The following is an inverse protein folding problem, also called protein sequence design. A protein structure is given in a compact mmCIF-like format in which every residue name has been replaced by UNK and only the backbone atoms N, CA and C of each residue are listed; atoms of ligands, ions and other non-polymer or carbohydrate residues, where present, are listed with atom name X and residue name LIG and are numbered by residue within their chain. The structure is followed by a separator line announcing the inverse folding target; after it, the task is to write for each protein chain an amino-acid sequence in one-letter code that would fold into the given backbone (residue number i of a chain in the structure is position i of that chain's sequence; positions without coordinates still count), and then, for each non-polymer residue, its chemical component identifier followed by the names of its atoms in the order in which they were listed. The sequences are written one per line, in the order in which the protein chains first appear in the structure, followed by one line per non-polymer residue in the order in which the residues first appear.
data_IF_956370740648
#
_entry.id   IF_956370740648
#
_cell.length_a   1.000
_cell.length_b   1.000
_cell.length_c   1.000
_cell.angle_alpha   90.00
_cell.angle_beta   90.00
_cell.angle_gamma   90.00
#
_symmetry.space_group_name_H-M   'P 1'
#
loop_
_entity.id
_entity.type
_entity.pdbx_description
1 polymer ?
#
# COMPACT_ATOMS: atom_id res chain seq x y z
N UNK A 1 -23.42 -42.98 9.91
CA UNK A 1 -22.70 -42.35 10.32
C UNK A 1 -21.66 -42.68 9.68
N UNK A 2 -20.89 -41.50 8.42
CA UNK A 2 -19.56 -41.35 8.25
C UNK A 2 -19.78 -40.15 7.69
N UNK A 3 -19.47 -38.99 8.02
CA UNK A 3 -19.58 -37.47 7.31
C UNK A 3 -18.22 -36.88 7.43
N UNK A 4 -17.75 -35.92 6.05
CA UNK A 4 -16.81 -34.65 6.17
C UNK A 4 -15.16 -35.59 5.97
N UNK A 5 -14.94 -34.55 5.16
CA UNK A 5 -13.66 -34.15 5.02
C UNK A 5 -13.26 -34.22 3.38
N UNK A 6 -13.35 -32.45 2.95
CA UNK A 6 -12.90 -31.92 1.92
C UNK A 6 -13.44 -30.74 0.97
N UNK A 7 -13.44 -29.68 1.75
CA UNK A 7 -13.86 -28.49 0.97
C UNK A 7 -12.70 -27.42 1.29
N UNK A 8 -11.42 -27.70 1.08
CA UNK A 8 -10.10 -26.74 1.35
C UNK A 8 -9.17 -26.90 0.58
N UNK A 9 -9.02 -27.33 -0.55
CA UNK A 9 -8.36 -27.63 -1.52
C UNK A 9 -8.37 -26.97 -2.70
N UNK A 10 -9.35 -26.11 -3.30
CA UNK A 10 -9.54 -25.17 -4.49
C UNK A 10 -9.03 -23.63 -4.37
N UNK A 11 -9.12 -23.36 -3.58
CA UNK A 11 -8.68 -21.43 -3.25
C UNK A 11 -6.97 -21.24 -3.07
N UNK A 12 -6.36 -22.30 -2.62
CA UNK A 12 -4.57 -22.77 -2.36
C UNK A 12 -4.39 -22.89 -4.06
N UNK A 13 -5.00 -23.21 -5.21
CA UNK A 13 -4.77 -23.69 -6.33
C UNK A 13 -4.21 -22.99 -6.79
N UNK A 14 -5.07 -21.92 -7.28
CA UNK A 14 -5.29 -20.59 -7.96
C UNK A 14 -3.94 -19.45 -7.32
N UNK A 15 -3.89 -19.11 -6.74
CA UNK A 15 -2.73 -18.33 -6.20
C UNK A 15 -1.35 -19.14 -6.02
N UNK A 16 -1.34 -20.21 -5.50
CA UNK A 16 -0.03 -21.22 -5.74
C UNK A 16 -0.34 -21.59 -7.14
N UNK A 17 -0.60 -21.80 -8.46
CA UNK A 17 -0.67 -22.33 -9.94
C UNK A 17 -0.10 -20.42 -10.20
N UNK A 18 -0.58 -19.46 -10.11
CA UNK A 18 0.34 -17.75 -10.58
C UNK A 18 1.50 -17.64 -9.67
N UNK A 19 1.29 -18.15 -8.52
CA UNK A 19 3.23 -18.37 -8.36
C UNK A 19 3.98 -19.55 -8.61
N UNK A 20 3.33 -20.47 -8.73
CA UNK A 20 4.28 -21.46 -9.55
C UNK A 20 4.29 -21.51 -10.64
N UNK A 21 3.36 -20.56 -11.38
CA UNK A 21 4.05 -20.32 -12.99
C UNK A 21 4.69 -19.34 -12.83
N UNK A 22 5.03 -18.08 -12.40
CA UNK A 22 6.10 -17.28 -12.40
C UNK A 22 6.95 -18.07 -11.57
N UNK A 23 7.36 -18.79 -10.03
CA UNK A 23 8.58 -19.50 -9.96
C UNK A 23 8.79 -20.64 -10.87
N UNK A 24 7.87 -21.25 -11.80
CA UNK A 24 8.42 -21.97 -12.41
C UNK A 24 9.16 -21.52 -13.92
N UNK A 25 8.57 -20.19 -14.31
CA UNK A 25 9.55 -19.03 -15.09
C UNK A 25 10.66 -18.22 -14.41
N UNK A 26 10.77 -18.22 -13.53
CA UNK A 26 12.08 -17.54 -12.55
C UNK A 26 12.45 -19.01 -11.88
N UNK A 27 12.20 -20.38 -11.81
CA UNK A 27 13.04 -20.95 -11.92
C UNK A 27 13.45 -21.82 -13.10
N UNK A 28 13.07 -22.09 -14.23
CA UNK A 28 13.29 -21.88 -15.41
C UNK A 28 14.60 -21.12 -15.65
N UNK A 29 14.25 -19.98 -15.76
CA UNK A 29 15.01 -18.69 -16.30
C UNK A 29 16.19 -18.94 -15.08
N UNK A 30 16.25 -19.10 -13.69
CA UNK A 30 17.37 -19.10 -13.02
C UNK A 30 18.27 -20.45 -12.75
N UNK A 31 17.27 -21.60 -13.35
CA UNK A 31 18.18 -22.95 -13.55
C UNK A 31 18.99 -22.98 -15.21
N UNK A 32 18.41 -22.18 -15.91
CA UNK A 32 19.26 -22.01 -17.25
C UNK A 32 20.37 -20.89 -16.87
N UNK A 33 20.24 -20.00 -16.09
CA UNK A 33 21.67 -18.91 -15.45
C UNK A 33 22.36 -19.86 -14.69
N UNK A 34 21.56 -20.32 -14.02
CA UNK A 34 22.51 -21.57 -13.14
C UNK A 34 23.42 -22.14 -14.06
N UNK A 35 23.06 -23.08 -14.60
CA UNK A 35 23.31 -24.13 -15.83
C UNK A 35 24.71 -23.40 -16.64
N UNK A 36 24.62 -22.14 -17.60
CA UNK A 36 24.92 -21.31 -17.93
C UNK A 36 26.49 -20.89 -17.35
N UNK A 37 26.53 -20.80 -15.59
CA UNK A 37 27.62 -20.39 -14.37
C UNK A 37 28.59 -21.87 -14.73
N UNK A 38 27.61 -22.68 -15.33
CA UNK A 38 28.97 -24.41 -15.21
C UNK A 38 29.15 -24.13 -16.06
N UNK A 39 29.24 -23.89 -17.75
CA UNK A 39 29.75 -24.72 -18.66
C UNK A 39 30.81 -24.23 -19.03
N UNK A 40 31.86 -24.81 -19.73
CA UNK A 40 32.92 -24.63 -20.25
C UNK A 40 33.03 -23.73 -21.46
N UNK A 41 34.04 -22.29 -21.63
CA UNK A 41 33.51 -21.09 -22.44
C UNK A 41 33.51 -21.70 -24.06
N UNK A 42 33.63 -22.81 -24.51
CA UNK A 42 33.69 -23.53 -25.54
C UNK A 42 31.91 -24.02 -25.67
N UNK A 43 31.57 -24.34 -24.77
CA UNK A 43 30.01 -25.32 -24.88
C UNK A 43 28.73 -24.03 -25.13
N UNK A 44 29.60 -22.60 -24.12
CA UNK A 44 28.50 -21.63 -24.69
C UNK A 44 28.94 -20.93 -25.99
N UNK A 45 29.68 -20.77 -26.85
CA UNK A 45 30.00 -20.52 -27.83
C UNK A 45 29.49 -21.44 -29.02
N UNK A 46 29.23 -22.49 -28.74
CA UNK A 46 28.69 -23.87 -29.66
C UNK A 46 26.89 -23.33 -29.28
N UNK A 47 26.54 -23.32 -28.37
CA UNK A 47 24.87 -22.62 -27.68
C UNK A 47 24.58 -21.45 -28.48
N UNK A 48 25.12 -20.64 -28.42
CA UNK A 48 25.08 -19.22 -28.82
C UNK A 48 25.32 -19.36 -30.64
N UNK A 49 25.69 -20.21 -31.01
CA UNK A 49 25.90 -20.41 -32.82
C UNK A 49 24.80 -21.38 -32.86
N UNK A 50 24.14 -22.23 -32.55
CA UNK A 50 22.98 -23.19 -32.39
C UNK A 50 21.68 -22.04 -32.59
N UNK A 51 21.70 -21.43 -31.26
CA UNK A 51 20.48 -19.99 -31.46
C UNK A 51 20.54 -19.10 -32.29
N UNK A 52 21.84 -18.47 -33.04
CA UNK A 52 21.96 -17.85 -34.38
C UNK A 52 21.21 -18.67 -35.45
N UNK A 53 21.68 -19.67 -35.82
CA UNK A 53 21.70 -20.78 -37.10
C UNK A 53 19.87 -21.07 -36.68
N UNK A 54 19.43 -21.39 -35.96
CA UNK A 54 17.66 -21.65 -35.53
C UNK A 54 16.76 -20.08 -36.13
N UNK A 55 17.23 -19.30 -35.64
CA UNK A 55 16.46 -17.52 -35.42
C UNK A 55 16.87 -17.25 -36.98
N UNK A 56 17.82 -17.82 -37.60
CA UNK A 56 18.18 -17.43 -39.45
C UNK A 56 17.52 -18.14 -39.89
N UNK A 57 17.03 -19.63 -39.93
CA UNK A 57 16.08 -20.48 -40.11
C UNK A 57 14.62 -20.17 -40.04
N UNK A 58 14.16 -19.51 -39.15
CA UNK A 58 12.96 -19.21 -39.18
C UNK A 58 12.59 -17.89 -40.03
N UNK A 59 13.90 -17.08 -39.88
CA UNK A 59 13.44 -15.71 -40.67
C UNK A 59 13.25 -16.37 -41.94
N UNK A 60 14.23 -16.93 -42.37
CA UNK A 60 14.26 -17.45 -44.18
C UNK A 60 12.56 -17.81 -44.16
N UNK A 61 12.05 -18.86 -43.31
CA UNK A 61 10.63 -19.83 -43.69
C UNK A 61 9.54 -18.55 -43.61
N UNK A 62 9.66 -17.17 -42.23
CA UNK A 62 8.90 -16.51 -42.59
C UNK A 62 8.71 -15.54 -44.01
N UNK A 63 10.01 -15.19 -44.68
CA UNK A 63 9.81 -14.67 -45.33
C UNK A 63 9.57 -15.51 -46.92
N UNK A 64 10.00 -16.92 -46.70
CA UNK A 64 8.87 -17.79 -47.87
C UNK A 64 7.90 -17.31 -48.14
N UNK A 65 7.16 -17.77 -47.02
CA UNK A 65 5.55 -17.51 -46.72
C UNK A 65 5.24 -16.04 -47.32
N UNK A 66 5.43 -15.27 -46.99
CA UNK A 66 5.28 -13.69 -46.97
C UNK A 66 5.41 -14.12 -48.89
N UNK A 67 5.98 -14.39 -49.44
CA UNK A 67 6.09 -14.02 -50.79
C UNK A 67 4.83 -14.86 -51.39
N UNK A 68 4.79 -16.19 -51.31
CA UNK A 68 3.44 -17.35 -51.43
C UNK A 68 2.64 -16.37 -51.03
N UNK A 69 1.73 -15.50 -50.23
CA UNK A 69 0.90 -14.97 -50.01
C UNK A 69 0.75 -13.61 -51.16
N UNK A 70 2.14 -13.10 -51.39
CA UNK A 70 2.08 -11.63 -52.09
C UNK A 70 1.40 -12.40 -53.50
N UNK A 71 1.92 -13.64 -54.10
CA UNK A 71 1.50 -14.21 -55.54
C UNK A 71 0.73 -14.86 -55.50
N UNK A 72 -0.37 -15.16 -54.38
CA UNK A 72 -1.56 -15.60 -54.42
C UNK A 72 -2.44 -14.01 -54.40
N UNK A 73 -2.39 -13.18 -53.54
CA UNK A 73 -3.12 -11.97 -53.93
C UNK A 73 -2.75 -11.27 -54.93
N UNK A 74 -1.60 -10.97 -55.74
CA UNK A 74 -1.35 -11.02 -57.43
C UNK A 74 -2.32 -11.89 -58.19
N UNK A 75 -2.26 -13.11 -58.17
CA UNK A 75 -3.52 -14.10 -58.89
C UNK A 75 -5.14 -13.40 -58.91
N UNK A 76 -5.57 -13.62 -57.53
CA UNK A 76 -6.45 -12.93 -57.06
C UNK A 76 -7.17 -11.61 -58.18
N UNK A 77 -5.97 -10.78 -57.48
CA UNK A 77 -6.15 -9.65 -58.65
C UNK A 77 -6.38 -9.40 -59.83
N UNK A 78 -5.74 -10.71 -60.50
CA UNK A 78 -5.51 -10.88 -61.94
C UNK A 78 -6.75 -11.64 -62.34
N UNK A 79 -7.67 -12.32 -61.60
CA UNK A 79 -8.96 -13.16 -62.06
C UNK A 79 -9.55 -11.75 -61.59
N UNK A 80 -10.05 -10.77 -60.54
CA UNK A 80 -10.98 -9.81 -60.51
C UNK A 80 -10.55 -9.09 -62.33
N UNK A 81 -9.72 -8.58 -62.79
CA UNK A 81 -9.63 -7.81 -63.70
C UNK A 81 -9.82 -8.53 -65.03
N UNK A 82 -10.11 -9.62 -64.80
CA UNK A 82 -10.09 -10.73 -66.59
C UNK A 82 -12.53 -10.53 -65.96
N UNK A 83 -12.53 -9.91 -65.15
CA UNK A 83 -14.35 -10.67 -65.27
C UNK A 83 -14.78 -9.31 -65.82
N UNK A 84 -15.80 -9.35 -67.02
CA UNK A 84 -16.13 -8.04 -67.85
C UNK A 84 -17.25 -7.48 -67.34
N UNK A 85 -17.25 -6.16 -66.96
CA UNK A 85 -18.41 -5.28 -65.96
C UNK A 85 -19.34 -5.49 -66.24
N UNK A 86 -20.17 -5.88 -67.39
CA UNK A 86 -21.30 -7.06 -68.14
C UNK A 86 -22.35 -7.27 -67.05
N UNK A 87 -21.19 -8.57 -66.64
CA UNK A 87 -21.85 -9.73 -65.67
C UNK A 87 -22.31 -9.03 -64.38
N UNK A 88 -20.95 -8.08 -63.93
CA UNK A 88 -21.07 -7.24 -62.41
C UNK A 88 -22.30 -6.29 -62.42
N UNK A 89 -22.50 -6.05 -63.28
CA UNK A 89 -23.44 -4.72 -63.71
C UNK A 89 -24.88 -5.46 -63.72
N UNK A 90 -25.18 -6.56 -64.50
CA UNK A 90 -26.48 -7.31 -64.19
C UNK A 90 -26.63 -8.33 -62.94
N UNK A 91 -25.73 -8.51 -62.23
CA UNK A 91 -26.48 -8.77 -60.37
C UNK A 91 -26.19 -8.17 -59.54
N UNK A 92 -25.63 -6.50 -60.14
CA UNK A 92 -25.97 -5.23 -59.26
C UNK A 92 -27.61 -4.93 -59.52
N UNK A 93 -28.18 -4.85 -60.93
CA UNK A 93 -29.61 -4.70 -61.35
C UNK A 93 -30.79 -5.91 -60.84
N UNK A 94 -30.37 -7.17 -60.35
CA UNK A 94 -31.21 -8.29 -60.07
C UNK A 94 -30.89 -8.13 -58.63
N UNK A 95 -29.67 -8.07 -57.70
CA UNK A 95 -29.77 -7.61 -56.49
C UNK A 95 -31.01 -6.19 -55.62
N UNK A 96 -30.61 -5.06 -56.53
CA UNK A 96 -31.47 -3.88 -56.54
C UNK A 96 -33.31 -3.97 -56.83
N UNK A 97 -33.30 -4.75 -58.11
CA UNK A 97 -34.96 -4.65 -57.63
C UNK A 97 -35.29 -6.23 -56.82
N UNK A 98 -34.44 -7.22 -55.92
CA UNK A 98 -34.67 -7.49 -54.87
C UNK A 98 -34.79 -6.84 -53.67
N UNK A 99 -34.16 -5.82 -53.56
CA UNK A 99 -34.31 -4.72 -52.59
C UNK A 99 -35.15 -4.00 -52.69
N UNK A 100 -35.67 -3.50 -53.64
CA UNK A 100 -37.48 -2.74 -53.93
C UNK A 100 -38.36 -3.29 -53.26
N UNK A 101 -38.65 -4.67 -52.98
CA UNK A 101 -39.23 -5.27 -52.79
C UNK A 101 -39.58 -5.74 -51.10
N UNK A 102 -39.10 -5.24 -50.04
CA UNK A 102 -38.35 -5.66 -48.79
C UNK A 102 -38.78 -4.04 -47.98
N UNK A 103 -39.99 -4.03 -46.56
CA UNK A 103 -39.95 -3.17 -46.29
C UNK A 103 -38.43 -2.97 -45.13
N UNK A 104 -38.34 -1.55 -45.04
CA UNK A 104 -36.84 -1.21 -44.64
C UNK A 104 -37.09 -1.57 -43.00
N UNK A 105 -37.57 -1.94 -42.12
CA UNK A 105 -37.70 -2.49 -40.66
C UNK A 105 -37.39 -3.83 -40.92
N UNK A 106 -37.41 -4.54 -41.72
CA UNK A 106 -36.86 -6.10 -41.93
C UNK A 106 -35.22 -5.99 -42.21
N UNK A 107 -34.85 -4.97 -43.34
CA UNK A 107 -33.69 -4.82 -44.07
C UNK A 107 -32.80 -4.43 -42.60
N UNK A 108 -33.35 -3.73 -41.75
CA UNK A 108 -31.84 -3.43 -40.51
C UNK A 108 -31.83 -4.17 -39.59
N UNK A 109 -32.92 -4.98 -39.51
CA UNK A 109 -32.60 -6.54 -38.49
C UNK A 109 -31.70 -6.93 -39.13
N UNK A 110 -32.80 -8.12 -40.47
CA UNK A 110 -31.25 -8.71 -41.24
C UNK A 110 -29.91 -8.05 -41.45
N UNK A 111 -29.88 -7.29 -42.08
CA UNK A 111 -28.37 -7.14 -41.98
C UNK A 111 -27.54 -7.04 -40.77
N UNK A 112 -28.66 -6.31 -39.81
CA UNK A 112 -27.77 -6.13 -38.31
C UNK A 112 -27.68 -8.26 -37.87
N UNK A 113 -28.13 -8.97 -38.13
CA UNK A 113 -27.86 -10.38 -37.76
C UNK A 113 -26.99 -10.85 -39.07
N UNK A 114 -27.09 -10.43 -40.33
CA UNK A 114 -25.62 -10.77 -41.27
C UNK A 114 -24.43 -10.41 -40.89
N UNK A 115 -24.53 -9.02 -40.51
CA UNK A 115 -23.09 -8.31 -39.92
C UNK A 115 -22.56 -9.57 -38.95
N UNK A 116 -23.77 -9.23 -37.74
CA UNK A 116 -22.95 -10.39 -36.44
C UNK A 116 -22.65 -11.59 -36.95
N UNK A 117 -23.03 -12.21 -37.83
CA UNK A 117 -22.72 -13.27 -38.74
C UNK A 117 -21.76 -13.92 -39.06
N UNK A 118 -21.31 -12.33 -40.25
CA UNK A 118 -20.10 -11.81 -40.82
C UNK A 118 -19.01 -11.91 -39.96
N UNK A 119 -18.91 -11.04 -38.70
CA UNK A 119 -18.15 -10.52 -38.09
C UNK A 119 -17.50 -11.43 -37.22
N UNK A 120 -18.45 -12.81 -36.65
CA UNK A 120 -18.56 -14.35 -35.88
C UNK A 120 -17.86 -15.07 -36.47
N UNK A 121 -17.84 -15.31 -38.00
CA UNK A 121 -17.69 -16.61 -38.85
C UNK A 121 -16.43 -16.03 -39.41
N UNK A 122 -15.84 -14.71 -40.03
CA UNK A 122 -15.18 -14.34 -41.07
C UNK A 122 -14.19 -13.39 -40.51
N UNK A 123 -14.16 -12.80 -39.03
CA UNK A 123 -13.14 -12.03 -38.82
C UNK A 123 -12.24 -12.61 -37.27
N UNK A 124 -12.97 -14.25 -37.08
CA UNK A 124 -12.25 -14.68 -36.01
C UNK A 124 -12.33 -13.34 -34.70
N UNK A 125 -12.90 -12.59 -34.16
CA UNK A 125 -12.76 -11.82 -33.73
C UNK A 125 -12.66 -12.73 -32.24
N UNK A 126 -11.74 -12.77 -31.07
CA UNK A 126 -11.86 -13.31 -29.44
C UNK A 126 -12.87 -12.71 -29.03
N UNK A 127 -13.98 -13.17 -28.63
CA UNK A 127 -14.71 -13.29 -27.48
C UNK A 127 -14.58 -12.39 -26.46
N UNK A 128 -13.87 -11.26 -26.62
CA UNK A 128 -13.65 -10.36 -25.97
C UNK A 128 -15.12 -8.79 -25.97
N UNK A 129 -16.07 -9.28 -24.85
CA UNK A 129 -17.05 -7.85 -25.45
C UNK A 129 -16.24 -6.53 -25.08
N UNK A 130 -15.89 -5.98 -26.00
CA UNK A 130 -15.47 -4.52 -25.66
C UNK A 130 -16.37 -4.19 -24.74
N UNK A 131 -16.22 -4.99 -23.69
CA UNK A 131 -17.21 -4.05 -22.48
C UNK A 131 -16.79 -2.20 -22.00
N UNK A 132 -17.76 -1.72 -22.39
CA UNK A 132 -17.91 -0.11 -22.69
C UNK A 132 -17.49 0.42 -21.29
N UNK A 133 -17.53 -0.68 -20.52
CA UNK A 133 -16.79 0.20 -19.18
C UNK A 133 -15.89 -0.80 -18.10
N UNK A 134 -14.46 -0.73 -18.26
CA UNK A 134 -13.71 -1.54 -18.21
C UNK A 134 -13.42 -1.41 -16.39
N UNK A 135 -14.05 -0.73 -15.66
CA UNK A 135 -14.08 -0.01 -14.43
C UNK A 135 -14.91 -1.29 -13.75
N UNK A 136 -16.08 -2.12 -14.24
CA UNK A 136 -17.25 -2.85 -13.75
C UNK A 136 -16.27 -3.85 -13.12
N UNK A 137 -15.87 -4.68 -13.53
CA UNK A 137 -15.08 -6.14 -12.98
C UNK A 137 -14.86 -6.01 -11.74
N UNK A 138 -15.90 -6.92 -10.62
CA UNK A 138 -15.38 -8.08 -9.74
C UNK A 138 -14.64 -9.51 -10.26
N UNK A 139 -14.15 -10.27 -9.20
CA UNK A 139 -13.45 -11.47 -9.68
C UNK A 139 -14.57 -12.48 -10.33
N UNK A 140 -14.30 -12.80 -10.99
CA UNK A 140 -15.05 -13.96 -12.57
C UNK A 140 -15.60 -15.20 -11.77
N UNK A 141 -16.75 -15.00 -11.60
CA UNK A 141 -17.41 -16.42 -11.09
C UNK A 141 -17.09 -17.45 -12.51
N UNK A 142 -16.73 -18.30 -12.55
CA UNK A 142 -17.03 -19.19 -13.28
C UNK A 142 -18.46 -19.77 -13.58
N UNK A 143 -19.97 -19.87 -14.67
CA UNK A 143 -20.43 -20.60 -14.32
C UNK A 143 -20.27 -22.27 -15.04
N UNK A 144 -20.49 -23.13 -14.65
CA UNK A 144 -20.82 -24.51 -15.16
C UNK A 144 -21.89 -24.41 -15.78
N UNK A 145 -22.20 -24.89 -17.34
CA UNK A 145 -23.77 -25.14 -17.70
C UNK A 145 -23.72 -26.61 -17.49
N UNK A 146 -25.27 -26.61 -16.75
CA UNK A 146 -25.77 -27.80 -16.34
C UNK A 146 -27.08 -27.83 -15.95
N UNK A 147 -27.93 -28.44 -16.74
CA UNK A 147 -29.18 -28.55 -16.56
C UNK A 147 -30.95 -27.86 -16.72
N UNK A 148 -31.61 -28.38 -17.69
CA UNK A 148 -32.43 -27.89 -18.11
C UNK A 148 -34.24 -27.86 -17.13
N UNK A 149 -34.67 -26.78 -16.92
CA UNK A 149 -35.96 -27.07 -17.00
C UNK A 149 -37.18 -26.14 -16.62
N UNK A 150 -38.10 -26.07 -17.39
CA UNK A 150 -39.14 -25.60 -17.68
C UNK A 150 -39.77 -24.31 -18.19
N UNK A 151 -40.50 -24.01 -18.80
CA UNK A 151 -41.37 -22.78 -19.29
C UNK A 151 -42.41 -21.80 -18.42
N UNK A 152 -41.80 -20.66 -18.85
CA UNK A 152 -42.70 -19.71 -18.14
C UNK A 152 -42.78 -18.24 -18.80
N UNK A 153 -43.39 -18.08 -19.51
CA UNK A 153 -44.16 -16.38 -19.84
C UNK A 153 -43.00 -15.42 -20.72
N UNK A 154 -43.43 -14.84 -21.45
CA UNK A 154 -43.08 -13.77 -22.33
C UNK A 154 -42.88 -12.50 -21.15
N UNK A 155 -42.21 -12.01 -20.56
CA UNK A 155 -41.49 -11.21 -20.13
C UNK A 155 -39.53 -10.74 -19.83
N UNK A 156 -39.00 -10.62 -21.20
CA UNK A 156 -37.68 -10.22 -21.16
C UNK A 156 -38.01 -9.09 -20.57
N UNK A 157 -38.18 -8.68 -19.60
CA UNK A 157 -37.66 -7.15 -18.68
C UNK A 157 -35.94 -7.77 -19.46
N UNK A 158 -35.68 -6.42 -19.90
CA UNK A 158 -34.59 -6.01 -20.18
C UNK A 158 -33.99 -5.82 -19.23
N UNK A 159 -32.81 -6.94 -18.73
CA UNK A 159 -32.46 -6.81 -17.38
C UNK A 159 -31.07 -6.10 -17.94
N UNK A 160 -31.00 -4.77 -17.92
CA UNK A 160 -29.82 -3.72 -17.71
C UNK A 160 -28.89 -4.32 -17.61
N UNK A 161 -27.88 -4.42 -18.42
CA UNK A 161 -26.45 -4.61 -18.15
C UNK A 161 -25.88 -4.09 -16.32
N UNK A 162 -26.67 -3.57 -15.92
CA UNK A 162 -26.30 -3.34 -14.21
C UNK A 162 -25.69 -4.52 -13.47
N UNK A 163 -24.42 -5.38 -14.37
CA UNK A 163 -24.06 -5.82 -13.37
C UNK A 163 -24.20 -5.89 -11.79
N UNK A 164 -24.35 -6.92 -10.95
CA UNK A 164 -24.39 -6.17 -9.15
C UNK A 164 -23.50 -5.96 -8.75
N UNK A 165 -22.21 -5.87 -9.14
CA UNK A 165 -21.00 -6.05 -8.57
C UNK A 165 -20.73 -4.33 -8.26
N UNK A 166 -21.61 -3.61 -9.19
CA UNK A 166 -20.99 -2.10 -8.71
C UNK A 166 -21.72 -1.69 -7.60
N UNK A 167 -23.33 -2.07 -7.25
CA UNK A 167 -23.95 -1.18 -6.08
C UNK A 167 -23.24 -1.69 -4.72
N UNK A 168 -22.14 -3.16 -5.12
CA UNK A 168 -21.62 -3.16 -3.59
C UNK A 168 -20.23 -1.75 -3.09
N UNK A 169 -19.38 -1.15 -4.32
CA UNK A 169 -18.34 -0.87 -3.94
C UNK A 169 -18.93 1.20 -3.90
N UNK A 170 -20.11 1.62 -4.71
CA UNK A 170 -20.31 2.74 -5.24
C UNK A 170 -22.32 2.56 -5.51
N UNK A 171 -23.07 1.73 -4.08
CA UNK A 171 -24.45 2.02 -3.86
C UNK A 171 -25.10 2.89 -4.49
N UNK A 172 -24.47 4.09 -4.44
CA UNK A 172 -25.40 5.74 -4.53
C UNK A 172 -25.08 6.00 -5.96
N UNK A 173 -24.41 5.34 -6.62
CA UNK A 173 -24.56 5.46 -8.31
C UNK A 173 -25.25 5.06 -9.05
N UNK A 174 -26.02 6.43 -9.47
CA UNK A 174 -26.74 5.78 -10.26
C UNK A 174 -26.34 5.78 -12.03
N UNK A 175 -26.33 4.81 -12.95
CA UNK A 175 -26.01 4.63 -14.14
C UNK A 175 -26.50 5.17 -15.04
N UNK A 176 -26.14 5.79 -16.13
CA UNK A 176 -26.79 6.29 -17.29
C UNK A 176 -26.82 5.15 -18.06
N UNK A 177 -28.18 5.46 -19.04
CA UNK A 177 -28.69 4.45 -19.83
C UNK A 177 -27.56 4.45 -21.07
N UNK A 178 -27.40 3.52 -21.77
CA UNK A 178 -26.59 3.09 -23.06
C UNK A 178 -26.33 4.32 -24.03
N UNK A 179 -27.07 4.83 -24.52
CA UNK A 179 -28.18 5.79 -25.10
C UNK A 179 -27.86 7.24 -24.52
N UNK A 180 -27.47 7.43 -23.67
CA UNK A 180 -26.93 8.78 -23.15
C UNK A 180 -25.00 8.54 -22.97
N UNK A 181 -24.58 9.45 -23.20
CA UNK A 181 -23.39 9.78 -22.31
C UNK A 181 -23.41 9.83 -20.83
N UNK A 182 -21.74 9.21 -20.73
CA UNK A 182 -21.76 8.92 -19.18
C UNK A 182 -22.23 10.28 -18.71
N UNK A 183 -22.48 10.00 -17.23
CA UNK A 183 -22.42 11.25 -16.25
C UNK A 183 -21.29 11.53 -15.87
N UNK A 184 -21.57 12.87 -14.95
CA UNK A 184 -20.07 13.34 -14.48
C UNK A 184 -19.64 12.38 -13.15
N UNK A 185 -20.29 11.43 -12.33
CA UNK A 185 -19.94 10.89 -11.85
C UNK A 185 -19.18 9.39 -12.43
N UNK A 186 -19.75 9.16 -13.23
CA UNK A 186 -19.27 7.80 -14.15
C UNK A 186 -18.10 8.45 -14.69
N UNK A 187 -17.62 9.41 -15.47
CA UNK A 187 -16.86 9.97 -15.96
C UNK A 187 -15.72 10.19 -14.94
N UNK A 188 -16.22 10.81 -13.98
CA UNK A 188 -15.18 10.73 -12.94
C UNK A 188 -14.37 9.02 -12.40
N UNK A 189 -15.71 8.41 -12.27
CA UNK A 189 -14.89 6.74 -11.94
C UNK A 189 -14.27 5.76 -13.00
N UNK A 190 -14.44 6.42 -14.26
CA UNK A 190 -13.57 6.25 -15.54
C UNK A 190 -12.46 6.74 -15.25
N UNK A 191 -12.26 8.36 -14.81
CA UNK A 191 -10.94 8.98 -14.84
C UNK A 191 -9.87 8.08 -13.86
N UNK A 192 -10.81 7.98 -12.65
CA UNK A 192 -9.79 6.90 -11.52
C UNK A 192 -9.87 5.76 -11.64
N UNK A 193 -10.51 5.10 -12.75
CA UNK A 193 -10.01 3.38 -13.25
C UNK A 193 -8.87 3.60 -14.08
N UNK A 194 -9.02 4.50 -15.19
CA UNK A 194 -7.51 4.65 -16.07
C UNK A 194 -6.16 5.57 -15.54
N UNK A 195 -6.62 6.10 -14.10
CA UNK A 195 -5.74 6.49 -13.48
C UNK A 195 -4.63 5.66 -12.69
N UNK A 196 -5.76 4.03 -12.34
CA UNK A 196 -4.96 3.09 -11.37
C UNK A 196 -4.29 2.52 -12.48
N UNK A 197 -5.16 2.05 -13.47
CA UNK A 197 -4.75 1.24 -14.50
C UNK A 197 -3.45 1.38 -15.88
N UNK A 198 -3.85 2.43 -16.16
CA UNK A 198 -3.11 2.92 -17.86
C UNK A 198 -2.41 4.85 -16.75
N UNK A 199 -2.65 5.19 -16.10
CA UNK A 199 -2.01 6.29 -15.51
C UNK A 199 -0.83 6.44 -15.02
N UNK A 200 0.03 5.90 -14.94
CA UNK A 200 1.48 5.90 -14.70
C UNK A 200 2.22 4.99 -15.88
N UNK A 201 1.41 5.06 -17.18
CA UNK A 201 2.15 3.78 -18.00
C UNK A 201 2.49 5.22 -18.93
N UNK A 202 4.43 5.16 -18.93
CA UNK A 202 4.81 5.66 -20.37
C UNK A 202 6.46 5.42 -19.43
N UNK A 203 6.94 6.08 -18.45
CA UNK A 203 8.06 5.95 -17.60
C UNK A 203 7.86 5.99 -16.07
N UNK A 204 8.99 5.50 -15.46
CA UNK A 204 8.53 5.24 -14.01
C UNK A 204 10.05 6.11 -13.25
N UNK A 205 9.40 7.50 -12.65
CA UNK A 205 10.43 7.99 -11.80
C UNK A 205 10.64 7.70 -10.85
N UNK A 206 12.26 7.48 -11.08
CA UNK A 206 13.03 6.92 -9.62
C UNK A 206 13.75 8.20 -8.91
N UNK A 207 14.41 8.06 -7.90
CA UNK A 207 15.34 9.25 -7.12
C UNK A 207 14.50 10.21 -6.97
N UNK A 208 13.37 10.64 -7.04
CA UNK A 208 12.35 12.13 -6.78
C UNK A 208 12.06 11.86 -5.09
N UNK A 209 12.70 13.20 -4.58
CA UNK A 209 11.69 13.50 -3.20
C UNK A 209 10.18 14.04 -3.30
N UNK A 210 9.73 13.20 -2.39
CA UNK A 210 8.16 13.50 -2.53
C UNK A 210 7.94 13.80 -0.63
N UNK A 211 7.05 14.77 -0.63
CA UNK A 211 6.97 15.17 0.90
C UNK A 211 5.92 14.12 1.59
N UNK A 212 5.14 13.63 1.26
CA UNK A 212 3.89 12.78 1.49
C UNK A 212 4.73 11.04 2.15
N UNK A 213 5.87 10.96 1.61
CA UNK A 213 6.81 9.72 1.47
C UNK A 213 7.42 9.77 3.12
N UNK A 214 8.13 11.14 3.49
CA UNK A 214 8.64 10.98 4.83
C UNK A 214 7.77 10.59 5.65
N UNK A 215 6.65 11.50 5.64
CA UNK A 215 5.91 10.80 6.95
C UNK A 215 4.90 9.59 6.86
N UNK A 216 4.54 9.21 5.32
CA UNK A 216 3.72 7.36 5.37
C UNK A 216 4.94 6.59 5.30
N UNK A 217 6.02 6.87 4.83
CA UNK A 217 6.95 5.61 5.11
C UNK A 217 8.31 6.33 5.40
N UNK A 218 8.57 6.44 6.61
CA UNK A 218 9.96 7.08 7.73
C UNK A 218 10.63 5.91 7.43
N UNK A 219 12.31 6.84 7.40
CA UNK A 219 13.20 6.21 6.80
C UNK A 219 13.63 5.07 8.25
N UNK A 220 14.11 3.72 8.32
CA UNK A 220 14.95 3.72 9.61
C UNK A 220 16.29 4.58 9.81
N UNK A 221 16.56 4.54 10.67
CA UNK A 221 18.20 4.51 11.63
C UNK A 221 19.15 4.27 10.76
N UNK A 222 19.29 3.15 10.08
CA UNK A 222 20.13 2.50 9.62
C UNK A 222 20.22 2.38 7.99
N UNK A 223 19.46 3.02 7.59
CA UNK A 223 19.09 3.65 6.10
C UNK A 223 19.58 5.12 6.04
N UNK A 224 19.84 5.90 7.15
CA UNK A 224 20.14 7.43 7.48
C UNK A 224 21.53 7.50 7.53
N UNK A 225 21.53 8.89 5.96
CA UNK A 225 23.23 9.23 5.47
C UNK A 225 23.28 10.50 5.82
N UNK A 226 24.31 11.02 6.00
CA UNK A 226 24.88 12.24 6.15
C UNK A 226 23.84 13.13 5.00
N UNK A 227 24.24 12.94 3.61
CA UNK A 227 23.23 13.43 2.64
C UNK A 227 21.74 13.22 3.14
N UNK A 228 20.86 12.28 3.47
CA UNK A 228 19.71 12.81 3.38
C UNK A 228 19.13 13.68 5.29
N UNK A 229 20.47 14.06 5.91
CA UNK A 229 20.15 14.96 6.43
C UNK A 229 20.27 16.30 5.76
N UNK A 230 21.61 16.42 5.12
CA UNK A 230 21.82 17.50 4.40
C UNK A 230 20.60 17.59 3.44
N UNK A 231 19.97 16.24 2.50
CA UNK A 231 18.87 16.84 1.54
C UNK A 231 17.75 17.41 2.14
N UNK A 232 17.71 16.78 3.79
CA UNK A 232 16.33 17.37 4.37
C UNK A 232 16.91 19.19 5.07
N UNK A 233 17.58 19.48 5.06
CA UNK A 233 17.79 20.97 5.41
C UNK A 233 18.61 20.40 6.73
N UNK A 234 18.61 19.95 7.62
CA UNK A 234 18.68 19.61 9.14
C UNK A 234 20.13 20.10 9.44
N UNK A 235 21.11 20.79 8.28
CA UNK A 235 22.51 21.67 8.65
C UNK A 235 22.50 22.89 8.85
N UNK A 236 21.02 23.45 8.26
CA UNK A 236 20.80 24.99 8.29
C UNK A 236 20.49 25.35 9.82
N UNK A 237 21.20 26.16 10.74
CA UNK A 237 20.42 26.74 11.76
C UNK A 237 20.25 28.32 11.92
N UNK A 238 19.97 28.72 12.50
CA UNK A 238 20.33 30.30 12.81
C UNK A 238 21.26 31.40 12.14
N UNK A 239 20.41 32.44 12.14
CA UNK A 239 21.74 33.98 11.72
C UNK A 239 22.61 34.11 12.78
N UNK A 240 24.21 34.35 12.76
CA UNK A 240 25.27 34.71 14.00
C UNK A 240 24.62 35.52 15.04
N UNK A 241 23.91 36.34 14.69
CA UNK A 241 23.51 37.62 15.34
C UNK A 241 22.53 36.69 16.34
N UNK A 242 21.77 36.15 16.43
CA UNK A 242 20.50 35.04 16.85
C UNK A 242 21.20 33.44 17.55
N UNK A 243 23.01 33.61 17.58
CA UNK A 243 23.50 33.00 18.28
C UNK A 243 23.27 32.37 19.46
N UNK A 244 23.41 31.10 20.54
CA UNK A 244 23.45 30.86 21.92
C UNK A 244 24.86 30.33 21.64
N UNK A 245 25.93 30.80 22.38
CA UNK A 245 27.44 30.58 22.90
C UNK A 245 27.38 29.26 23.34
N UNK A 246 26.33 28.90 24.22
CA UNK A 246 25.89 26.83 24.89
C UNK A 246 26.25 26.15 23.20
N UNK A 247 25.63 26.48 22.48
CA UNK A 247 25.30 25.27 21.30
C UNK A 247 26.94 24.93 20.69
N UNK A 248 27.66 26.29 20.79
CA UNK A 248 29.04 26.00 19.86
C UNK A 248 29.47 24.43 19.45
N UNK A 249 29.88 23.82 20.77
CA UNK A 249 29.90 22.24 20.12
C UNK A 249 29.95 21.38 18.87
N UNK A 250 28.22 21.78 18.65
CA UNK A 250 26.92 21.54 17.57
C UNK A 250 27.94 22.37 15.94
N UNK A 251 28.16 23.54 16.40
CA UNK A 251 28.24 24.09 14.79
C UNK A 251 29.72 23.73 14.52
N UNK A 252 29.40 23.51 13.13
CA UNK A 252 30.43 22.97 12.33
C UNK A 252 31.17 24.30 11.66
N UNK A 253 30.43 25.93 11.73
CA UNK A 253 31.03 26.84 10.84
C UNK A 253 30.27 27.67 10.15
N UNK A 254 30.47 28.83 9.66
CA UNK A 254 29.74 29.31 9.23
C UNK A 254 29.43 30.01 7.86
N UNK A 255 28.08 29.84 6.90
CA UNK A 255 28.54 30.20 5.68
C UNK A 255 26.64 30.92 5.17
N UNK A 256 27.53 31.94 4.47
CA UNK A 256 26.10 33.33 4.06
C UNK A 256 25.74 33.97 5.31
N UNK A 257 26.27 34.04 6.31
CA UNK A 257 25.91 34.21 7.40
C UNK A 257 24.71 33.98 8.56
N UNK A 258 24.84 32.41 8.54
CA UNK A 258 23.60 31.33 9.01
C UNK A 258 25.02 30.25 9.68
N UNK A 259 24.43 29.43 10.84
CA UNK A 259 25.84 28.45 10.98
C UNK A 259 24.92 27.32 10.81
N UNK A 260 26.05 26.88 10.09
CA UNK A 260 25.88 25.57 10.01
C UNK A 260 25.95 24.59 11.07
N UNK A 261 25.13 23.75 11.56
CA UNK A 261 24.86 22.36 12.39
C UNK A 261 26.14 21.17 11.57
N UNK A 262 26.84 20.18 12.29
CA UNK A 262 27.95 19.32 12.08
C UNK A 262 26.63 18.45 12.43
N UNK A 263 26.48 17.74 10.84
CA UNK A 263 25.30 16.79 10.70
C UNK A 263 26.05 15.17 11.30
N UNK A 264 27.43 14.95 11.46
CA UNK A 264 27.96 14.03 12.39
C UNK A 264 27.38 14.10 13.93
N UNK A 265 27.23 15.23 14.34
CA UNK A 265 26.71 15.13 16.05
C UNK A 265 25.24 15.25 15.82
N UNK A 266 24.86 15.44 14.69
CA UNK A 266 23.41 15.40 14.04
C UNK A 266 23.10 13.46 14.22
N UNK A 267 23.60 13.22 13.70
CA UNK A 267 23.79 11.66 13.76
C UNK A 267 24.11 11.11 14.61
N UNK A 268 25.41 10.88 15.32
CA UNK A 268 25.06 10.30 16.31
C UNK A 268 24.41 10.75 17.72
N UNK A 269 23.94 12.02 18.01
CA UNK A 269 22.97 12.37 19.11
C UNK A 269 21.27 11.78 18.68
N UNK A 270 20.82 11.41 17.01
CA UNK A 270 19.72 10.80 16.28
C UNK A 270 20.13 8.98 17.28
N UNK A 271 21.13 8.87 16.66
CA UNK A 271 21.50 7.40 16.95
C UNK A 271 20.86 7.17 18.31
N UNK A 272 21.46 7.90 19.21
CA UNK A 272 21.35 8.00 20.88
C UNK A 272 19.33 7.70 20.95
N UNK A 273 19.21 9.21 20.48
CA UNK A 273 17.67 9.46 20.63
C UNK A 273 16.73 7.99 20.50
N UNK A 274 17.48 7.46 19.26
CA UNK A 274 16.18 6.23 18.71
C UNK A 274 16.50 5.50 19.29
N UNK A 275 17.42 4.88 20.09
CA UNK A 275 17.93 3.76 20.96
C UNK A 275 16.98 3.92 22.26
N UNK A 276 16.88 4.68 22.86
CA UNK A 276 16.15 5.76 24.23
C UNK A 276 14.91 5.63 23.44
N UNK A 277 13.88 6.20 22.48
CA UNK A 277 12.73 5.87 22.40
C UNK A 277 12.47 4.40 22.12
N UNK A 278 13.02 3.77 21.07
CA UNK A 278 12.99 2.05 21.05
C UNK A 278 12.86 1.51 22.67
N UNK A 279 13.88 1.71 23.33
CA UNK A 279 13.33 0.80 24.10
C UNK A 279 12.38 1.50 25.63
N UNK A 280 12.12 2.67 25.35
CA UNK A 280 10.80 3.21 26.16
C UNK A 280 9.66 2.67 25.58
N UNK A 281 9.80 2.20 24.19
CA UNK A 281 8.09 1.76 23.44
C UNK A 281 8.08 -0.04 23.39
N UNK A 282 9.51 -0.52 23.84
CA UNK A 282 9.54 -1.84 24.19
C UNK A 282 9.23 -2.12 25.89
N UNK A 283 9.09 -1.29 26.34
CA UNK A 283 8.92 -1.43 27.73
C UNK A 283 7.37 -0.86 28.06
N UNK A 284 6.19 -0.80 26.72
CA UNK A 284 5.24 0.06 27.29
C UNK A 284 5.07 1.50 27.50
N UNK A 285 5.82 2.03 27.29
CA UNK A 285 6.03 3.69 28.36
C UNK A 285 5.25 4.43 27.44
N UNK A 286 4.66 5.13 27.79
CA UNK A 286 3.72 6.47 26.89
C UNK A 286 4.74 7.49 26.45
N UNK A 287 4.52 7.58 25.13
CA UNK A 287 5.10 8.38 24.35
C UNK A 287 4.55 9.94 23.99
N UNK A 288 4.98 10.74 24.26
CA UNK A 288 4.18 11.96 23.68
C UNK A 288 4.95 12.95 22.84
N UNK A 289 4.51 13.17 21.83
CA UNK A 289 5.19 14.03 20.80
C UNK A 289 4.32 15.38 20.48
N UNK A 290 5.47 16.32 20.97
CA UNK A 290 5.08 17.83 21.05
C UNK A 290 5.83 19.02 19.89
N UNK A 291 4.85 19.50 19.33
CA UNK A 291 5.27 20.45 18.33
C UNK A 291 3.82 21.38 17.65
N UNK A 292 3.95 22.67 18.45
CA UNK A 292 3.34 23.60 18.46
C UNK A 292 3.23 25.17 17.02
N UNK A 293 4.04 24.53 15.98
CA UNK A 293 3.85 25.86 15.20
C UNK A 293 2.55 25.79 14.82
N UNK A 294 2.45 26.74 13.56
CA UNK A 294 1.24 26.62 12.92
C UNK A 294 1.06 26.00 11.71
N UNK A 295 2.16 25.39 11.24
CA UNK A 295 2.09 24.39 10.29
C UNK A 295 1.52 22.81 10.38
N UNK A 296 0.25 23.23 9.24
CA UNK A 296 -0.38 21.70 9.10
C UNK A 296 0.31 20.62 8.71
N UNK A 297 1.10 20.49 8.02
CA UNK A 297 2.21 19.35 7.94
C UNK A 297 2.81 18.40 8.57
N UNK A 298 3.30 19.53 9.81
CA UNK A 298 4.30 18.87 11.00
C UNK A 298 3.05 18.43 11.74
N UNK A 299 1.62 18.66 11.72
CA UNK A 299 0.50 18.17 12.92
C UNK A 299 0.39 16.88 12.22
N UNK A 300 0.48 16.74 10.84
CA UNK A 300 0.05 15.64 10.00
C UNK A 300 0.77 14.37 10.40
N UNK A 301 2.47 15.17 10.38
CA UNK A 301 3.53 14.39 10.88
C UNK A 301 3.84 13.99 12.33
N UNK A 302 3.42 14.60 13.12
CA UNK A 302 3.11 14.09 14.41
C UNK A 302 1.88 13.46 14.89
N UNK A 303 0.76 13.11 14.44
CA UNK A 303 -0.70 12.74 14.13
C UNK A 303 -0.18 11.13 13.92
N UNK A 304 0.77 10.87 12.70
CA UNK A 304 0.88 9.85 12.03
C UNK A 304 2.09 9.23 13.09
N UNK A 305 3.05 9.73 13.46
CA UNK A 305 4.24 9.49 14.29
C UNK A 305 3.22 8.57 15.81
N UNK A 306 2.34 9.26 16.60
CA UNK A 306 1.50 9.39 17.48
C UNK A 306 0.90 7.36 17.33
N UNK A 307 -0.14 7.81 16.09
CA UNK A 307 -0.62 6.52 15.62
C UNK A 307 0.39 5.54 15.25
N UNK A 308 1.63 5.51 14.69
CA UNK A 308 2.20 4.40 14.59
C UNK A 308 3.03 3.92 15.71
N UNK A 309 2.80 4.54 16.70
CA UNK A 309 3.92 4.15 18.19
C UNK A 309 2.81 3.57 19.28
N UNK A 310 1.36 4.08 19.05
CA UNK A 310 0.35 4.06 19.89
C UNK A 310 0.61 5.07 20.90
N UNK A 311 1.46 6.30 20.92
CA UNK A 311 1.38 7.25 21.45
C UNK A 311 -0.05 8.34 21.16
N UNK A 312 1.07 9.06 22.01
CA UNK A 312 0.07 10.83 22.14
C UNK A 312 0.64 11.91 21.24
N UNK A 313 -0.12 12.59 20.88
CA UNK A 313 0.74 14.25 20.03
C UNK A 313 -0.15 15.41 20.72
N UNK A 314 0.53 16.62 20.64
CA UNK A 314 -0.09 17.67 21.10
C UNK A 314 0.41 18.87 19.97
N UNK A 315 -0.47 19.65 19.13
CA UNK A 315 -0.24 20.05 17.97
C UNK A 315 -0.56 21.67 18.21
N UNK A 316 -1.81 21.52 18.65
CA UNK A 316 -1.88 22.59 19.26
C UNK A 316 -0.55 23.60 20.50
N UNK A 317 -1.45 24.68 20.87
CA UNK A 317 -0.26 25.23 21.92
C UNK A 317 -0.26 24.80 23.37
N UNK A 318 1.34 24.41 24.17
CA UNK A 318 0.94 23.57 25.28
C UNK A 318 0.09 24.77 26.06
N UNK A 319 -0.63 23.88 27.32
CA UNK A 319 -1.11 24.89 28.13
C UNK A 319 -0.44 24.55 29.61
N UNK A 320 -0.12 25.43 29.76
CA UNK A 320 0.85 25.26 30.99
C UNK A 320 0.40 24.78 32.26
N UNK A 321 1.07 24.01 33.15
CA UNK A 321 -0.04 22.99 33.82
C UNK A 321 -0.27 21.79 33.62
N UNK A 322 -0.22 21.46 32.28
CA UNK A 322 -0.78 20.14 32.18
C UNK A 322 0.15 19.03 32.75
N UNK A 323 1.03 19.16 33.54
CA UNK A 323 1.78 17.80 34.01
C UNK A 323 2.00 18.43 35.55
N UNK A 324 1.97 19.58 35.54
CA UNK A 324 2.76 20.03 37.04
C UNK A 324 0.95 20.54 37.91
N UNK A 325 -0.37 20.96 37.03
CA UNK A 325 -1.44 20.85 37.89
C UNK A 325 -2.56 19.92 36.99
N UNK A 326 -2.55 19.26 36.34
CA UNK A 326 -3.23 18.29 35.32
C UNK A 326 -5.03 17.93 35.98
N UNK A 327 -5.18 18.13 37.07
CA UNK A 327 -6.43 17.89 37.99
C UNK A 327 -7.23 19.21 37.32
N UNK A 328 -6.59 20.30 37.87
CA UNK A 328 -7.25 21.42 37.06
C UNK A 328 -7.52 21.73 35.99
N UNK A 329 -6.64 21.31 34.38
CA UNK A 329 -6.11 21.04 33.77
C UNK A 329 -7.45 20.15 32.73
N UNK A 330 -7.39 18.94 33.46
CA UNK A 330 -8.29 17.73 32.49
C UNK A 330 -9.53 18.13 33.23
N UNK A 331 -9.84 18.66 34.05
CA UNK A 331 -11.04 19.42 34.40
C UNK A 331 -11.94 20.63 33.17
N UNK A 332 -10.58 20.86 32.99
CA UNK A 332 -11.46 22.22 31.98
C UNK A 332 -11.15 21.53 30.65
N UNK A 333 -10.88 20.71 30.24
CA UNK A 333 -10.52 19.78 28.75
C UNK A 333 -11.89 19.13 28.76
N UNK A 334 -12.73 18.75 29.67
CA UNK A 334 -13.95 18.17 29.75
C UNK A 334 -13.85 16.76 30.41
N UNK A 335 -13.48 16.30 30.73
CA UNK A 335 -12.91 14.84 30.97
C UNK A 335 -12.24 14.05 29.99
N UNK A 336 -11.20 12.72 30.99
CA UNK A 336 -11.21 12.57 29.73
C UNK A 336 -11.20 10.80 30.66
N UNK A 337 -11.97 9.83 29.57
CA UNK A 337 -12.20 8.43 29.97
C UNK A 337 -10.86 8.04 29.54
N UNK A 338 -10.43 7.32 31.25
CA UNK A 338 -9.29 6.23 31.36
C UNK A 338 -9.84 4.78 30.52
N UNK A 339 -8.60 4.02 29.93
CA UNK A 339 -8.89 2.74 29.52
C UNK A 339 -7.85 1.74 29.90
N UNK A 340 -8.32 0.61 30.60
CA UNK A 340 -7.37 -0.07 31.14
C UNK A 340 -6.44 -1.10 30.27
N UNK A 341 -5.36 -1.05 29.54
CA UNK A 341 -5.02 -1.92 28.42
C UNK A 341 -4.55 -2.46 29.14
N UNK A 342 -4.32 -4.21 28.30
CA UNK A 342 -3.72 -5.48 28.73
C UNK A 342 -2.14 -5.04 27.76
N UNK A 343 -1.58 -5.83 27.63
CA UNK A 343 0.29 -6.08 27.12
C UNK A 343 0.09 -6.06 25.69
N UNK A 344 -0.71 -6.32 24.95
CA UNK A 344 -1.13 -6.26 23.44
C UNK A 344 -2.10 -4.93 23.46
N UNK A 345 -1.82 -4.11 23.79
CA UNK A 345 -2.67 -2.95 23.89
C UNK A 345 -4.37 -3.43 23.75
N UNK A 346 -5.15 -4.18 24.29
CA UNK A 346 -6.34 -3.68 24.26
C UNK A 346 -6.73 -3.41 25.18
N UNK A 347 -8.22 -3.27 24.88
CA UNK A 347 -8.75 -2.11 26.12
C UNK A 347 -9.53 -3.84 26.64
N UNK A 348 -9.51 -3.31 28.26
CA UNK A 348 -9.87 -4.73 29.12
C UNK A 348 -11.27 -4.44 29.65
N UNK A 349 -12.08 -3.29 29.00
CA UNK A 349 -13.24 -2.55 29.70
C UNK A 349 -14.00 -2.87 30.42
N UNK A 350 -12.51 -3.09 31.93
CA UNK A 350 -13.35 -3.05 33.33
C UNK A 350 -13.66 -1.99 33.58
N UNK A 351 -14.67 -1.28 34.55
CA UNK A 351 -14.57 -0.21 35.15
C UNK A 351 -13.29 0.48 36.22
N UNK A 352 -12.66 1.69 35.36
CA UNK A 352 -11.84 1.94 36.36
C UNK A 352 -12.35 2.29 37.80
N UNK A 353 -12.07 1.94 38.85
CA UNK A 353 -12.47 2.89 40.60
C UNK A 353 -12.33 4.15 40.45
N UNK A 354 -12.79 4.96 41.26
CA UNK A 354 -12.93 6.47 41.43
C UNK A 354 -11.03 7.13 41.65
N UNK A 355 -10.55 6.66 42.47
CA UNK A 355 -9.05 6.52 42.90
C UNK A 355 -8.30 6.34 41.99
N UNK A 356 -8.49 5.39 41.12
CA UNK A 356 -7.17 5.26 39.75
C UNK A 356 -7.58 6.12 38.95
N UNK A 357 -9.12 7.10 38.33
CA UNK A 357 -9.42 7.53 37.54
C UNK A 357 -8.82 9.53 37.71
N UNK A 358 -8.29 9.27 39.22
CA UNK A 358 -8.17 10.91 39.99
C UNK A 358 -6.74 11.21 39.68
N UNK A 359 -5.64 10.02 39.42
CA UNK A 359 -3.98 10.19 39.26
C UNK A 359 -3.34 10.27 37.98
N UNK A 360 -2.28 11.10 37.89
CA UNK A 360 -1.76 12.12 36.64
C UNK A 360 -0.83 10.63 36.27
N UNK A 361 -1.14 10.14 34.52
CA UNK A 361 -0.89 9.63 33.54
C UNK A 361 0.83 10.30 33.27
N UNK A 362 1.31 10.08 33.94
CA UNK A 362 2.67 10.82 33.73
C UNK A 362 3.50 10.03 32.20
N UNK A 363 3.57 11.11 30.86
CA UNK A 363 4.18 10.34 29.98
C UNK A 363 5.72 9.89 30.58
N UNK A 364 6.23 8.78 29.83
CA UNK A 364 7.52 8.29 30.24
C UNK A 364 8.81 9.15 29.09
N UNK A 365 8.20 9.61 28.19
CA UNK A 365 8.92 9.85 27.30
C UNK A 365 8.65 11.61 26.29
N UNK A 366 9.20 12.37 26.19
CA UNK A 366 8.48 13.65 25.46
C UNK A 366 9.25 14.23 24.44
N UNK A 367 8.76 13.82 22.87
CA UNK A 367 9.62 14.31 22.12
C UNK A 367 9.35 15.86 21.17
N UNK A 368 10.05 16.70 21.28
CA UNK A 368 9.52 18.12 21.00
C UNK A 368 10.14 18.52 19.82
N UNK A 369 9.61 18.96 18.80
CA UNK A 369 10.23 19.24 17.64
C UNK A 369 10.48 20.95 17.54
N UNK A 370 9.41 21.45 18.71
CA UNK A 370 10.60 23.31 18.47
C UNK A 370 10.58 23.50 20.38
N UNK A 371 11.29 23.15 20.77
CA UNK A 371 11.76 23.69 21.94
C UNK A 371 11.62 24.95 22.69
N UNK A 372 11.57 25.52 21.54
CA UNK A 372 12.18 27.32 21.93
C UNK A 372 11.09 27.86 22.25
N UNK A 373 9.83 27.40 21.13
CA UNK A 373 8.57 27.81 21.77
C UNK A 373 7.97 26.93 22.91
N UNK A 374 8.62 25.98 23.69
CA UNK A 374 7.89 24.95 24.62
C UNK A 374 8.49 25.33 25.83
N UNK A 375 9.04 26.36 26.29
CA UNK A 375 9.91 26.07 26.76
C UNK A 375 9.11 25.65 28.64
N UNK A 376 7.90 26.50 28.76
CA UNK A 376 6.62 25.69 29.49
C UNK A 376 6.90 24.22 29.83
N UNK A 377 6.86 23.42 28.67
CA UNK A 377 6.71 22.02 28.99
C UNK A 377 7.74 21.69 29.51
N UNK A 378 9.13 21.82 28.69
CA UNK A 378 10.41 21.23 28.88
C UNK A 378 10.85 21.59 30.56
N UNK A 379 10.17 22.86 31.34
CA UNK A 379 10.22 23.00 32.62
C UNK A 379 9.49 22.37 33.48
N UNK A 380 7.77 21.99 32.74
CA UNK A 380 7.39 21.17 33.93
C UNK A 380 8.28 19.68 33.80
N UNK A 381 8.32 19.21 32.89
CA UNK A 381 9.45 17.74 32.54
C UNK A 381 10.49 17.77 33.62
N UNK A 382 11.34 18.37 33.39
CA UNK A 382 12.09 18.24 34.89
C UNK A 382 11.77 18.64 36.06
N UNK A 383 10.62 19.55 36.53
CA UNK A 383 10.38 19.24 37.78
C UNK A 383 9.44 17.80 37.62
N UNK A 384 9.15 17.90 37.21
CA UNK A 384 8.04 15.92 36.72
C UNK A 384 9.48 14.73 36.70
N UNK A 385 10.78 15.53 36.33
CA UNK A 385 11.68 14.21 36.22
C UNK A 385 11.10 13.53 34.87
N UNK A 386 10.63 13.58 33.91
CA UNK A 386 10.23 13.12 32.57
C UNK A 386 11.67 13.13 31.43
N UNK A 387 12.36 12.85 30.95
CA UNK A 387 12.93 12.65 29.95
C UNK A 387 12.70 13.12 29.02
N UNK A 388 12.95 14.09 28.25
CA UNK A 388 12.59 14.72 26.50
C UNK A 388 13.94 14.92 25.64
N UNK A 389 13.19 14.27 24.51
CA UNK A 389 14.31 14.33 23.53
C UNK A 389 13.76 15.57 22.51
N UNK A 390 14.54 16.82 22.03
CA UNK A 390 14.40 17.65 21.05
C UNK A 390 15.32 17.90 20.05
N UNK A 391 14.53 18.67 19.70
CA UNK A 391 15.18 19.43 18.38
C UNK A 391 15.94 20.77 18.74
N UNK A 392 17.02 20.53 18.68
CA UNK A 392 18.46 21.74 18.98
C UNK A 392 19.14 22.75 17.98
N UNK A 393 18.07 23.92 17.47
CA UNK A 393 18.98 24.98 16.79
C UNK A 393 19.36 25.51 17.61
N UNK A 394 20.44 27.16 17.06
CA UNK A 394 21.83 27.35 17.16
C UNK A 394 21.31 28.47 18.11
N UNK A 395 20.13 28.65 18.63
CA UNK A 395 19.52 29.79 19.17
C UNK A 395 18.63 28.71 20.77
N UNK A 396 18.81 27.48 21.00
CA UNK A 396 18.64 26.95 21.60
C UNK A 396 18.99 26.34 22.83
N UNK A 397 19.06 26.43 24.29
CA UNK A 397 20.18 25.48 25.36
C UNK A 397 19.77 24.20 25.28
N UNK A 398 21.12 23.47 25.27
CA UNK A 398 20.54 22.23 24.56
C UNK A 398 20.70 21.54 26.31
N UNK A 399 21.35 22.02 27.09
CA UNK A 399 21.04 21.85 28.89
C UNK A 399 19.92 21.82 29.18
N UNK A 400 18.78 21.92 28.87
CA UNK A 400 17.11 21.70 28.82
C UNK A 400 16.82 20.94 28.58
N UNK A 401 17.44 19.87 28.03
CA UNK A 401 16.88 18.47 27.11
C UNK A 401 17.91 17.57 27.31
N UNK A 402 17.13 16.06 27.99
CA UNK A 402 17.90 15.22 28.22
C UNK A 402 18.71 14.43 27.07
N UNK A 403 18.27 14.22 26.22
CA UNK A 403 18.76 14.43 24.93
C UNK A 403 18.30 15.42 23.66
N UNK A 404 19.44 16.04 22.95
CA UNK A 404 19.34 17.56 22.54
C UNK A 404 19.82 16.31 20.91
N UNK A 405 19.34 16.82 19.97
CA UNK A 405 19.08 16.75 18.83
C UNK A 405 19.71 17.61 18.03
N UNK A 406 20.99 18.27 17.79
CA UNK A 406 21.16 19.29 16.82
C UNK A 406 20.66 18.95 15.01
N UNK A 407 19.54 20.17 15.12
CA UNK A 407 18.89 20.34 13.82
C UNK A 407 18.29 21.18 13.76
N UNK A 408 18.43 21.39 12.23
CA UNK A 408 16.94 22.81 12.16
C UNK A 408 15.74 22.26 12.17
N UNK A 409 15.18 23.33 13.57
CA UNK A 409 13.79 22.97 13.78
C UNK A 409 12.72 23.82 13.05
N UNK A 410 12.92 24.77 12.04
CA UNK A 410 12.64 25.62 11.32
C UNK A 410 11.64 25.10 9.92
N UNK A 411 13.03 24.06 9.59
CA UNK A 411 12.38 23.27 8.31
C UNK A 411 11.35 22.35 8.58
N UNK A 412 10.37 22.42 7.72
CA UNK A 412 9.25 21.52 7.69
C UNK A 412 9.71 19.90 7.41
N UNK A 413 10.31 20.03 6.70
CA UNK A 413 11.02 18.22 6.45
C UNK A 413 11.88 18.16 7.05
N UNK A 414 12.88 19.16 7.54
CA UNK A 414 13.58 18.08 8.93
C UNK A 414 13.07 17.69 9.67
N UNK A 415 12.00 18.32 10.28
CA UNK A 415 11.43 18.23 11.73
C UNK A 415 10.47 16.70 11.14
N UNK A 416 9.58 16.80 9.50
CA UNK A 416 9.30 15.67 9.59
C UNK A 416 9.67 14.51 9.39
N UNK A 417 11.25 14.58 8.48
CA UNK A 417 11.89 13.64 8.77
C UNK A 417 12.55 13.00 9.98
N UNK A 418 12.97 14.01 10.73
CA UNK A 418 13.25 13.69 11.79
C UNK A 418 12.40 12.94 13.42
N UNK A 419 10.97 13.31 13.07
CA UNK A 419 9.71 12.71 13.49
C UNK A 419 9.50 11.60 12.73
N UNK A 420 9.95 11.31 11.79
CA UNK A 420 9.16 9.59 10.93
C UNK A 420 10.33 9.03 11.60
N UNK A 421 12.02 8.81 11.50
CA UNK A 421 12.75 8.19 12.15
C UNK A 421 12.74 7.94 13.85
N UNK A 422 12.53 8.93 14.01
CA UNK A 422 11.91 8.31 15.99
C UNK A 422 11.20 7.64 15.73
N UNK A 423 9.66 7.77 15.24
CA UNK A 423 8.71 7.02 15.37
C UNK A 423 8.62 5.71 14.85
N UNK A 424 9.38 5.53 13.80
CA UNK A 424 9.99 4.36 13.20
C UNK A 424 10.48 3.16 14.03
N UNK A 425 11.83 4.07 14.47
CA UNK A 425 12.32 3.20 15.78
C UNK A 425 11.68 2.59 17.29
N UNK A 426 10.70 3.21 17.40
CA UNK A 426 9.60 3.54 18.58
C UNK A 426 8.73 2.55 18.30
N UNK A 427 8.28 2.58 16.60
CA UNK A 427 7.31 1.67 15.90
C UNK A 427 8.13 -0.09 16.23
N UNK A 428 9.51 -0.39 15.77
CA UNK A 428 10.21 -1.51 15.90
C UNK A 428 10.48 -2.32 17.33
N UNK A 429 10.03 -1.02 18.30
CA UNK A 429 10.59 -1.66 19.87
C UNK A 429 8.57 -2.15 20.63
N UNK A 430 7.61 -0.88 20.28
CA UNK A 430 6.38 -1.61 19.93
C UNK A 430 6.21 -3.09 19.62
N UNK A 431 6.50 -3.36 18.55
CA UNK A 431 6.60 -5.28 17.83
C UNK A 431 7.46 -6.19 18.34
N UNK A 432 8.33 -5.25 19.29
CA UNK A 432 9.62 -6.05 19.66
C UNK A 432 8.53 -6.59 20.77
N UNK A 433 8.03 -5.39 21.62
CA UNK A 433 6.96 -6.02 22.96
C UNK A 433 5.77 -6.41 22.53
N UNK A 434 5.39 -6.56 21.41
CA UNK A 434 3.84 -7.36 20.85
C UNK A 434 4.19 -8.80 20.42
N UNK A 435 5.26 -9.12 19.97
CA UNK A 435 6.11 -10.64 19.77
C UNK A 435 6.23 -11.27 21.25
N UNK A 436 7.34 -10.38 21.91
CA UNK A 436 6.98 -11.46 23.14
C UNK A 436 6.03 -11.59 23.60
N UNK A 437 4.97 -10.76 23.99
CA UNK A 437 3.42 -10.68 24.52
C UNK A 437 3.05 -12.10 23.69
N UNK A 438 2.58 -11.97 22.78
CA UNK A 438 2.57 -13.34 21.90
C UNK A 438 2.76 -14.82 22.17
N UNK A 439 4.12 -14.26 22.44
CA UNK A 439 4.71 -15.71 22.43
C UNK A 439 4.78 -16.31 24.28
N UNK A 440 4.76 -15.29 25.22
CA UNK A 440 4.15 -15.32 26.40
C UNK A 440 3.05 -15.98 26.71
N UNK A 441 1.78 -15.57 25.64
CA UNK A 441 0.69 -15.90 25.73
C UNK A 441 0.19 -17.54 25.04
N UNK A 442 1.23 -17.65 24.10
CA UNK A 442 1.24 -18.99 22.97
C UNK A 442 1.64 -19.95 24.56
N UNK A 443 2.98 -19.87 25.04
CA UNK A 443 4.09 -20.95 26.12
C UNK A 443 2.44 -21.00 27.34
N UNK A 444 1.79 -19.82 27.65
CA UNK A 444 1.04 -20.43 28.93
C UNK A 444 -0.04 -21.33 28.17
N UNK A 445 -1.15 -21.08 27.16
CA UNK A 445 -2.05 -21.99 26.50
C UNK A 445 -1.01 -22.93 26.35
N UNK A 446 -0.02 -23.66 26.03
CA UNK A 446 0.51 -24.79 25.88
C UNK A 446 1.08 -25.75 26.72
N UNK A 447 1.25 -24.85 28.13
CA UNK A 447 1.26 -25.24 29.10
C UNK A 447 -0.11 -25.57 30.31
N UNK A 448 -1.22 -24.65 29.89
CA UNK A 448 -2.18 -25.08 30.91
C UNK A 448 -2.82 -26.61 29.81
N UNK A 449 -2.97 -26.38 28.72
CA UNK A 449 -2.78 -27.50 27.91
C UNK A 449 -2.28 -29.20 28.55
N UNK A 450 -1.06 -28.70 28.40
CA UNK A 450 -0.17 -29.72 28.81
C UNK A 450 -0.99 -30.39 30.49
N UNK A 451 -1.20 -28.90 31.33
CA UNK A 451 -2.16 -29.48 32.76
C UNK A 451 -3.19 -30.02 32.28
N UNK A 452 -4.14 -30.02 31.95
CA UNK A 452 -5.33 -30.12 31.35
C UNK A 452 -5.28 -31.92 30.96
N UNK A 453 -4.07 -32.25 30.02
CA UNK A 453 -3.91 -33.66 29.22
C UNK A 453 -3.64 -34.36 30.70
N UNK A 454 -3.07 -33.98 31.46
CA UNK A 454 -2.42 -34.53 32.52
C UNK A 454 -3.21 -34.81 34.23
N UNK A 455 -3.53 -34.15 34.09
CA UNK A 455 -5.47 -34.19 35.31
C UNK A 455 -6.38 -35.24 34.22
N UNK A 456 -6.65 -34.98 33.15
CA UNK A 456 -7.35 -35.90 32.45
C UNK A 456 -6.78 -37.65 32.17
N UNK A 457 -5.47 -37.80 32.32
CA UNK A 457 -5.15 -38.76 32.48
C UNK A 457 -5.16 -39.94 33.63
N UNK A 458 -4.63 -38.64 34.47
CA UNK A 458 -4.84 -38.74 36.46
C UNK A 458 -6.26 -39.32 36.80
N UNK A 459 -6.88 -38.53 36.34
CA UNK A 459 -8.49 -38.82 36.20
C UNK A 459 -9.21 -40.50 35.68
N UNK A 460 -8.71 -40.16 34.72
CA UNK A 460 -8.85 -41.75 33.29
C UNK A 460 -8.03 -42.85 34.17
N UNK A 461 -7.26 -42.55 35.13
CA UNK A 461 -6.64 -43.88 35.52
C UNK A 461 -6.94 -44.63 36.67
N UNK A 462 -7.40 -43.24 37.31
CA UNK A 462 -8.40 -43.39 39.04
C UNK A 462 -9.64 -44.27 38.69
N UNK A 463 -10.42 -43.70 37.72
CA UNK A 463 -11.81 -43.99 37.73
C UNK A 463 -11.39 -45.85 36.98
N UNK A 464 -10.66 -46.25 36.20
CA UNK A 464 -10.06 -47.93 36.00
C UNK A 464 -9.85 -48.56 37.13
N UNK A 465 -8.95 -47.76 38.11
CA UNK A 465 -9.32 -48.58 39.53
C UNK A 465 -10.14 -48.41 40.37
N UNK A 466 -11.30 -47.99 40.28
CA UNK A 466 -12.24 -48.42 40.95
C UNK A 466 -13.59 -48.71 40.34
N UNK A 467 -12.94 -49.91 38.96
CA UNK A 467 -14.56 -50.51 38.18
C UNK A 467 -13.63 -52.00 38.17
N UNK A 468 -12.47 -51.97 38.66
CA UNK A 468 -11.76 -53.22 38.76
C UNK A 468 -12.17 -54.14 40.33
#
# INVERSE_FOLDING_TARGET
MMGSSKSCVTFHRSIVRGAFLRRQAYSTAAVEERSLEQMSQRELREKAVAEALAREEEAAAKAKALRELKNQTRDLLSTLNKIPSTLVNSRLQKLQGELDGISNQEKVKQLDQELEEFMFEKMNLPQYEIQNRPWAVGPKQTISSGEQGKDDDASTQIKSTTSNSYTSQFPNLKPTPDYKPYSTQELYLRQLAHSRQSGSLGSELSNIYKPRDEVRKPRSISETTISTLMAAGCHLGHAKAMWRPSTQPYIYGEYNGIHLIDLNETLSALNRATQVIKGVAAKGGVILYVGTTKNWEQHRALEEAAKRTRGYYVSKRWVPGTITNFTEVTKQIGGSSRIEVDMMDQPTDRKLGEETSGNLIKPDLIVLLNPVENRNCINECIKQRIPTIGLCDTDMEPSLLTYPIPCNDDSMRASSLMTGILSKSAEEGLNERLNLSKEYKTAQSKFGNKLAQKTARIVNSSTRSATA
#
